data_IF_927327297444
#
_entry.id   IF_927327297444
#
_cell.length_a   1.000
_cell.length_b   1.000
_cell.length_c   1.000
_cell.angle_alpha   90.00
_cell.angle_beta   90.00
_cell.angle_gamma   90.00
#
_symmetry.space_group_name_H-M   'P 1'
#
loop_
_entity.id
_entity.type
_entity.pdbx_description
1 polymer ?
#
# COMPACT_ATOMS: atom_id res chain seq x y z
N UNK A 1 1.97 -15.32 -19.25
CA UNK A 1 2.50 -15.99 -18.56
C UNK A 1 2.18 -16.16 -17.12
N UNK A 2 1.86 -17.67 -16.88
CA UNK A 2 1.59 -17.22 -15.39
C UNK A 2 2.79 -16.94 -14.29
N UNK A 3 2.70 -16.04 -13.45
CA UNK A 3 3.57 -15.58 -12.25
C UNK A 3 3.48 -17.18 -11.69
N UNK A 4 5.06 -16.84 -11.26
CA UNK A 4 5.80 -17.98 -10.35
C UNK A 4 4.81 -17.54 -9.23
N UNK A 5 5.18 -18.74 -7.82
CA UNK A 5 4.33 -18.89 -6.93
C UNK A 5 4.83 -17.27 -5.68
N UNK A 6 6.31 -17.29 -5.75
CA UNK A 6 6.81 -15.89 -5.34
C UNK A 6 6.21 -14.31 -5.78
N UNK A 7 5.73 -14.43 -6.62
CA UNK A 7 5.39 -13.62 -7.46
C UNK A 7 3.76 -13.32 -7.42
N UNK A 8 3.37 -14.45 -7.09
CA UNK A 8 2.11 -14.01 -6.72
C UNK A 8 1.94 -13.60 -4.98
N UNK A 9 2.72 -14.33 -4.38
CA UNK A 9 2.56 -13.98 -3.24
C UNK A 9 3.16 -12.32 -3.14
N UNK A 10 4.46 -11.92 -3.29
CA UNK A 10 4.56 -10.78 -3.72
C UNK A 10 3.18 -9.41 -3.77
N UNK A 11 2.71 -10.34 -4.95
CA UNK A 11 1.46 -9.18 -6.24
C UNK A 11 -0.07 -9.11 -4.10
N UNK A 12 0.30 -10.06 -3.69
CA UNK A 12 -1.08 -10.59 -2.51
C UNK A 12 -0.34 -9.72 -1.59
N UNK A 13 1.01 -9.47 -1.00
CA UNK A 13 1.27 -9.06 0.34
C UNK A 13 1.19 -7.19 -0.30
N UNK A 14 1.63 -6.54 -1.57
CA UNK A 14 1.19 -5.45 -1.91
C UNK A 14 0.21 -5.10 -1.94
N UNK A 15 -0.80 -5.85 -2.37
CA UNK A 15 -2.09 -5.40 -2.11
C UNK A 15 -2.83 -5.39 -0.76
N UNK A 16 -2.16 -6.11 -0.20
CA UNK A 16 -2.91 -6.73 1.49
C UNK A 16 -2.16 -5.20 2.32
N UNK A 17 -0.70 -4.64 1.70
CA UNK A 17 -0.30 -3.62 2.76
C UNK A 17 -1.08 -2.39 2.09
N UNK A 18 -1.11 -2.47 0.89
CA UNK A 18 -1.99 -1.11 0.17
C UNK A 18 -3.63 -0.98 0.84
N UNK A 19 -4.36 -2.05 0.95
CA UNK A 19 -5.38 -1.77 1.58
C UNK A 19 -5.45 -1.74 3.17
N UNK A 20 -4.29 -2.23 4.10
CA UNK A 20 -4.02 -2.05 5.03
C UNK A 20 -3.53 -0.22 5.38
N UNK A 21 -2.93 0.07 4.75
CA UNK A 21 -2.87 1.22 4.60
C UNK A 21 -4.04 2.75 4.55
N UNK A 22 -4.99 2.08 3.46
CA UNK A 22 -6.14 2.89 3.06
C UNK A 22 -7.03 2.64 4.41
N UNK A 23 -7.07 1.52 5.42
CA UNK A 23 -7.82 1.49 6.41
C UNK A 23 -7.57 2.29 7.66
N UNK A 24 -5.80 2.80 7.70
CA UNK A 24 -5.49 3.34 8.80
C UNK A 24 -5.70 4.70 8.11
N UNK A 25 -5.91 5.42 6.91
CA UNK A 25 -5.96 6.55 6.50
C UNK A 25 -7.32 7.06 7.21
N UNK A 26 -8.31 6.12 7.01
CA UNK A 26 -10.08 6.01 7.32
C UNK A 26 -9.84 6.12 8.59
N UNK A 27 -8.98 5.05 9.80
CA UNK A 27 -8.76 5.45 10.90
C UNK A 27 -8.35 6.83 11.97
N UNK A 28 -7.39 6.92 10.37
CA UNK A 28 -7.01 8.07 11.16
C UNK A 28 -7.85 9.54 10.39
N UNK A 29 -8.34 9.43 9.54
CA UNK A 29 -9.22 10.79 9.39
C UNK A 29 -10.58 10.81 10.58
N UNK A 30 -10.66 9.15 10.98
CA UNK A 30 -11.77 9.32 12.06
C UNK A 30 -11.22 9.85 13.43
N UNK A 31 -10.36 9.83 14.16
CA UNK A 31 -9.31 10.18 14.70
C UNK A 31 -9.20 11.93 14.73
N UNK A 32 -8.68 12.27 13.38
CA UNK A 32 -9.23 13.85 12.90
C UNK A 32 -10.06 14.71 13.41
N UNK A 33 -11.63 14.06 13.28
CA UNK A 33 -12.68 14.31 13.39
C UNK A 33 -12.95 14.81 14.86
N UNK A 34 -11.49 14.57 15.81
CA UNK A 34 -12.18 14.14 17.25
C UNK A 34 -10.70 15.33 17.88
N UNK A 35 -9.82 15.86 16.79
CA UNK A 35 -8.70 17.08 17.25
C UNK A 35 -9.44 18.38 16.70
N UNK A 36 -8.39 19.26 17.06
CA UNK A 36 -8.48 20.66 16.90
C UNK A 36 -8.38 20.79 14.96
N UNK A 37 -8.68 22.05 14.79
CA UNK A 37 -8.84 22.47 13.54
C UNK A 37 -7.21 22.64 12.75
N UNK A 38 -6.21 22.73 13.44
CA UNK A 38 -4.54 22.64 12.87
C UNK A 38 -4.36 21.29 12.82
N UNK A 39 -4.84 20.56 13.79
CA UNK A 39 -4.43 19.30 13.65
C UNK A 39 -5.42 18.24 12.88
N UNK A 40 -6.44 18.63 12.36
CA UNK A 40 -7.03 17.90 11.17
C UNK A 40 -6.74 18.33 9.99
N UNK A 41 -5.73 19.40 9.93
CA UNK A 41 -5.24 20.09 8.47
C UNK A 41 -4.41 19.18 8.63
N UNK A 42 -3.30 19.41 9.60
CA UNK A 42 -2.30 18.36 9.26
C UNK A 42 -2.62 16.87 9.28
N UNK A 43 -3.34 16.49 9.53
CA UNK A 43 -3.77 15.23 9.31
C UNK A 43 -4.55 14.64 8.07
N UNK A 44 -5.44 15.38 7.67
CA UNK A 44 -5.51 15.52 6.45
C UNK A 44 -4.60 15.55 5.08
N UNK A 45 -3.55 16.24 5.60
CA UNK A 45 -2.26 15.99 4.32
C UNK A 45 -1.75 14.72 4.44
N UNK A 46 -1.45 14.53 5.67
CA UNK A 46 -0.84 12.87 6.24
C UNK A 46 -1.51 11.80 5.20
N UNK A 47 -2.59 11.87 5.81
CA UNK A 47 -3.67 10.98 4.71
C UNK A 47 -3.88 11.21 3.40
N UNK A 48 -3.54 12.13 2.64
CA UNK A 48 -3.15 12.49 1.60
C UNK A 48 -1.95 11.59 0.74
N UNK A 49 -0.82 11.47 1.89
CA UNK A 49 0.10 11.02 0.71
C UNK A 49 0.22 9.64 1.36
N UNK A 50 -0.56 9.14 2.16
CA UNK A 50 -0.60 7.89 3.10
C UNK A 50 -1.74 7.41 1.03
N UNK A 51 -2.53 7.64 1.02
CA UNK A 51 -3.38 7.13 -0.63
C UNK A 51 -2.41 7.23 -1.75
N UNK A 52 -1.72 8.07 -1.51
CA UNK A 52 -0.62 8.22 -2.69
C UNK A 52 0.42 6.86 -2.92
N UNK A 53 0.64 6.60 -1.86
CA UNK A 53 1.89 5.58 -1.51
C UNK A 53 0.60 3.92 -1.51
N UNK A 54 -0.38 4.11 -1.01
CA UNK A 54 -0.96 2.85 -1.64
C UNK A 54 -1.28 2.85 -2.82
N UNK A 55 -1.79 3.78 -3.26
CA UNK A 55 -1.67 3.72 -4.97
C UNK A 55 -0.56 3.18 -5.99
N UNK A 56 0.19 3.57 -5.22
CA UNK A 56 2.04 3.16 -5.89
C UNK A 56 2.17 1.69 -5.81
N UNK A 57 1.57 1.14 -4.13
CA UNK A 57 1.72 -0.38 -3.72
C UNK A 57 1.04 -1.00 -5.03
N UNK A 58 -0.21 -0.52 -5.19
CA UNK A 58 -1.08 -0.95 -5.89
C UNK A 58 -0.53 -1.48 -7.56
N UNK A 59 -0.64 -0.05 -7.83
CA UNK A 59 1.09 0.08 -9.33
C UNK A 59 1.72 -1.16 -9.50
N UNK A 60 2.68 -0.93 -8.49
CA UNK A 60 3.66 -2.14 -8.25
C UNK A 60 3.40 -3.76 -8.44
N UNK A 61 1.95 -3.78 -7.69
CA UNK A 61 1.16 -5.17 -7.75
C UNK A 61 0.54 -5.64 -9.23
N UNK A 62 0.30 -4.66 -9.80
CA UNK A 62 -0.23 -4.81 -11.42
C UNK A 62 1.03 -4.58 -12.18
N UNK A 63 2.16 -4.44 -12.02
CA UNK A 63 3.61 -4.55 -12.50
C UNK A 63 4.39 -5.80 -12.82
N UNK A 64 3.60 -6.28 -11.10
CA UNK A 64 4.12 -8.05 -10.28
C UNK A 64 3.40 -8.77 -11.62
N UNK A 65 2.24 -8.27 -11.67
CA UNK A 65 0.79 -9.15 -12.64
C UNK A 65 1.36 -9.14 -14.27
N UNK A 66 2.30 -7.79 -14.41
CA UNK A 66 2.79 -8.14 -15.89
C UNK A 66 3.59 -9.00 -16.30
N UNK A 67 4.50 -9.09 -15.19
CA UNK A 67 5.48 -9.59 -14.98
C UNK A 67 7.08 -8.65 -15.27
N UNK A 68 6.28 -7.64 -14.81
CA UNK A 68 7.48 -6.45 -14.91
C UNK A 68 8.72 -6.46 -13.77
N UNK A 69 8.32 -6.29 -12.70
CA UNK A 69 8.65 -6.83 -11.47
C UNK A 69 8.34 -8.30 -10.92
N UNK A 70 9.88 -8.48 -10.78
CA UNK A 70 9.87 -10.53 -10.29
C UNK A 70 10.85 -10.49 -9.37
N UNK A 71 10.17 -10.92 -7.82
CA UNK A 71 11.15 -11.73 -6.97
C UNK A 71 12.08 -13.04 -7.14
N UNK A 72 13.13 -12.68 -7.54
CA UNK A 72 13.95 -13.90 -7.55
C UNK A 72 13.80 -14.53 -6.10
N UNK A 73 13.37 -15.57 -6.25
CA UNK A 73 13.64 -16.36 -4.70
C UNK A 73 15.02 -16.08 -4.02
N UNK A 74 15.07 -15.81 -2.91
CA UNK A 74 16.36 -15.12 -2.14
C UNK A 74 16.66 -17.03 -1.69
N UNK A 75 18.20 -17.12 -2.72
CA UNK A 75 19.23 -18.15 -2.17
C UNK A 75 19.45 -17.56 -1.02
N UNK A 76 18.90 -17.86 0.15
CA UNK A 76 19.26 -17.93 1.28
C UNK A 76 20.46 -18.87 1.37
N UNK A 77 21.74 -18.48 1.32
CA UNK A 77 23.13 -19.23 0.81
C UNK A 77 23.89 -19.45 1.98
#
# INVERSE_FOLDING_TARGET
>A
MPLTKPNQQLRSDLKAIAFNLEQTCVDLRGLASRLSDADAIALTGLVGTLHEEADRLVGYADEVKAGRISRAEELHK
#
